data_IF_735134394000
#
_entry.id   IF_735134394000
#
_cell.length_a   1.000
_cell.length_b   1.000
_cell.length_c   1.000
_cell.angle_alpha   90.00
_cell.angle_beta   90.00
_cell.angle_gamma   90.00
#
_symmetry.space_group_name_H-M   'P 1'
#
loop_
_entity.id
_entity.type
_entity.pdbx_description
1 polymer ?
#
# COMPACT_ATOMS: atom_id res chain seq x y z
N UNK A 1 -57.47 -13.11 -10.88
CA UNK A 1 -58.88 -11.89 -11.01
C UNK A 1 -58.18 -11.21 -12.38
N UNK A 2 -58.76 -11.77 -13.36
CA UNK A 2 -58.55 -10.84 -14.47
C UNK A 2 -59.37 -9.67 -14.89
N UNK A 3 -58.28 -8.77 -16.03
CA UNK A 3 -59.16 -8.37 -16.87
C UNK A 3 -58.01 -7.69 -17.39
N UNK A 4 -57.70 -7.87 -18.43
CA UNK A 4 -58.76 -7.70 -19.87
C UNK A 4 -59.26 -6.48 -20.38
N UNK A 5 -58.47 -5.50 -21.17
CA UNK A 5 -59.15 -4.73 -22.38
C UNK A 5 -58.09 -4.61 -23.48
N UNK A 6 -58.51 -5.21 -24.51
CA UNK A 6 -58.21 -5.23 -25.87
C UNK A 6 -59.14 -3.74 -26.86
N UNK A 7 -58.40 -3.65 -28.11
CA UNK A 7 -58.36 -2.20 -28.76
C UNK A 7 -59.85 -2.18 -30.06
N UNK A 8 -59.72 -0.84 -29.86
CA UNK A 8 -60.59 -0.05 -30.86
C UNK A 8 -60.45 0.27 -31.94
N UNK A 9 -60.36 -0.40 -32.91
CA UNK A 9 -60.06 0.18 -34.22
C UNK A 9 -61.28 0.98 -35.01
N UNK A 10 -60.98 2.47 -35.78
CA UNK A 10 -61.72 2.65 -36.59
C UNK A 10 -61.06 3.35 -37.68
N UNK A 11 -61.11 3.11 -38.72
CA UNK A 11 -60.91 3.39 -40.08
C UNK A 11 -61.48 5.09 -40.45
N UNK A 12 -61.35 6.00 -40.59
CA UNK A 12 -61.54 7.43 -41.91
C UNK A 12 -60.42 7.11 -42.82
N UNK A 13 -60.87 6.95 -43.98
CA UNK A 13 -59.99 7.19 -45.33
C UNK A 13 -60.94 8.96 -45.38
N UNK A 14 -60.27 10.02 -45.43
CA UNK A 14 -59.97 10.93 -45.89
C UNK A 14 -59.09 11.79 -46.79
N UNK A 15 -59.65 11.85 -48.06
CA UNK A 15 -59.35 12.43 -49.31
C UNK A 15 -58.34 13.64 -48.94
N UNK A 16 -56.69 13.50 -50.24
CA UNK A 16 -55.53 13.84 -50.03
C UNK A 16 -55.61 14.59 -51.48
N UNK A 17 -56.39 15.68 -51.26
CA UNK A 17 -55.89 16.66 -52.57
C UNK A 17 -55.41 17.97 -51.87
N UNK A 18 -54.13 17.88 -51.71
CA UNK A 18 -53.76 19.37 -50.75
C UNK A 18 -52.22 19.01 -52.63
N UNK A 19 -52.11 20.40 -52.90
CA UNK A 19 -51.17 20.97 -54.24
C UNK A 19 -49.84 20.86 -53.22
N UNK A 20 -49.03 20.60 -54.32
CA UNK A 20 -47.90 20.66 -54.65
C UNK A 20 -47.68 22.14 -53.89
N UNK A 21 -46.93 22.33 -52.90
CA UNK A 21 -46.13 23.55 -52.72
C UNK A 21 -45.06 23.80 -53.37
N UNK A 22 -45.37 25.36 -53.57
CA UNK A 22 -44.13 25.63 -54.55
C UNK A 22 -42.60 25.44 -54.27
N UNK A 23 -41.68 24.85 -54.89
CA UNK A 23 -40.32 24.65 -53.89
C UNK A 23 -39.65 26.19 -54.05
N UNK A 24 -40.06 26.40 -52.43
CA UNK A 24 -39.25 27.88 -52.09
C UNK A 24 -38.44 27.38 -52.22
N UNK A 25 -37.43 28.38 -53.25
CA UNK A 25 -35.71 29.08 -53.49
C UNK A 25 -35.62 29.63 -51.82
N UNK A 26 -34.66 28.74 -51.63
CA UNK A 26 -34.06 29.26 -50.36
C UNK A 26 -33.25 30.27 -50.77
N UNK A 27 -34.08 31.69 -49.99
CA UNK A 27 -32.94 33.04 -50.91
C UNK A 27 -31.21 32.90 -50.55
N UNK A 28 -30.68 33.10 -51.25
CA UNK A 28 -29.41 33.28 -51.22
C UNK A 28 -28.82 33.95 -49.45
N UNK A 29 -29.60 34.50 -49.02
CA UNK A 29 -29.54 35.39 -47.90
C UNK A 29 -29.70 34.34 -47.01
N UNK A 30 -30.86 33.82 -46.98
CA UNK A 30 -30.59 32.34 -45.88
C UNK A 30 -29.58 31.49 -45.94
N UNK A 31 -29.26 31.21 -46.87
CA UNK A 31 -27.73 30.32 -46.69
C UNK A 31 -26.99 30.62 -45.99
N UNK A 32 -26.55 32.20 -46.46
CA UNK A 32 -25.32 33.32 -46.08
C UNK A 32 -26.10 33.28 -44.79
N UNK A 33 -27.08 33.85 -44.23
CA UNK A 33 -27.25 33.34 -42.60
C UNK A 33 -26.98 32.63 -41.79
N UNK A 34 -27.62 31.42 -42.93
CA UNK A 34 -27.40 30.11 -41.76
C UNK A 34 -26.00 29.85 -41.71
N UNK A 35 -24.91 30.11 -42.74
CA UNK A 35 -23.50 29.85 -42.98
C UNK A 35 -22.71 30.69 -41.36
N UNK A 36 -23.33 32.14 -41.76
CA UNK A 36 -22.87 32.84 -40.72
C UNK A 36 -23.35 32.40 -39.04
N UNK A 37 -24.36 31.72 -39.11
CA UNK A 37 -24.77 31.42 -37.87
C UNK A 37 -24.37 30.05 -37.44
N UNK A 38 -23.63 29.14 -38.33
CA UNK A 38 -22.67 27.84 -37.89
C UNK A 38 -21.29 28.28 -37.83
N UNK A 39 -21.13 29.41 -38.72
CA UNK A 39 -19.63 29.55 -37.75
C UNK A 39 -19.33 30.04 -36.75
N UNK A 40 -20.43 31.15 -36.15
CA UNK A 40 -20.10 32.21 -34.78
C UNK A 40 -20.51 30.67 -33.67
N UNK A 41 -21.38 29.72 -33.98
CA UNK A 41 -21.32 28.50 -33.15
C UNK A 41 -20.13 28.11 -33.12
N UNK A 42 -19.33 27.73 -34.48
CA UNK A 42 -18.56 26.47 -34.24
C UNK A 42 -16.84 27.29 -33.05
N UNK A 43 -17.01 28.98 -33.35
CA UNK A 43 -16.26 29.47 -33.07
C UNK A 43 -16.39 29.72 -31.51
N UNK A 44 -17.63 29.63 -31.04
CA UNK A 44 -18.44 30.28 -29.12
C UNK A 44 -18.01 28.57 -28.91
N UNK A 45 -17.95 27.47 -30.13
CA UNK A 45 -17.69 26.11 -29.45
C UNK A 45 -15.92 25.72 -28.84
N UNK A 46 -15.60 26.42 -30.35
CA UNK A 46 -13.75 26.67 -29.88
C UNK A 46 -13.00 26.79 -28.73
N UNK A 47 -14.01 28.56 -28.60
CA UNK A 47 -13.75 28.81 -27.70
C UNK A 47 -13.85 28.76 -25.94
N UNK A 48 -15.24 27.95 -25.89
CA UNK A 48 -15.47 27.04 -24.81
C UNK A 48 -14.05 26.20 -24.81
N UNK A 49 -14.04 25.04 -25.19
CA UNK A 49 -13.57 24.35 -24.88
C UNK A 49 -12.04 24.87 -24.79
N UNK A 50 -11.17 25.85 -25.51
CA UNK A 50 -10.28 26.21 -24.85
C UNK A 50 -10.24 26.97 -23.54
N UNK A 51 -10.84 27.75 -23.25
CA UNK A 51 -11.37 28.34 -22.05
C UNK A 51 -10.97 26.47 -21.10
N UNK A 52 -11.95 25.79 -21.29
CA UNK A 52 -12.15 24.19 -20.69
C UNK A 52 -10.57 23.80 -20.37
N UNK A 53 -9.84 23.55 -21.58
CA UNK A 53 -8.62 22.70 -21.63
C UNK A 53 -7.66 23.93 -20.79
N UNK A 54 -7.48 25.29 -20.99
CA UNK A 54 -7.00 25.83 -20.18
C UNK A 54 -7.26 26.42 -18.87
N UNK A 55 -8.51 26.02 -18.46
CA UNK A 55 -9.11 25.98 -16.50
C UNK A 55 -8.69 24.28 -16.45
N UNK A 56 -8.72 23.60 -16.72
CA UNK A 56 -7.99 22.12 -16.74
C UNK A 56 -6.64 22.09 -16.85
N UNK A 57 -6.13 22.85 -17.27
CA UNK A 57 -4.25 22.88 -16.91
C UNK A 57 -4.02 23.85 -16.22
N UNK A 58 -4.56 24.44 -15.74
CA UNK A 58 -3.94 25.41 -14.64
C UNK A 58 -4.74 24.29 -13.05
N UNK A 59 -5.38 24.07 -13.57
CA UNK A 59 -5.87 22.78 -12.05
C UNK A 59 -4.26 21.88 -11.99
N UNK A 60 -4.44 20.58 -13.13
CA UNK A 60 -3.32 20.46 -12.74
C UNK A 60 -1.93 20.62 -12.64
N UNK A 61 -1.37 21.74 -13.10
CA UNK A 61 -0.62 22.42 -13.03
C UNK A 61 -0.58 22.84 -10.84
N UNK A 62 -1.24 23.39 -10.79
CA UNK A 62 -1.95 23.39 -9.12
C UNK A 62 -1.74 22.21 -8.67
N UNK A 63 -2.03 21.18 -8.74
CA UNK A 63 -1.75 19.79 -8.21
C UNK A 63 -0.56 19.13 -8.28
N UNK A 64 0.09 19.77 -9.50
CA UNK A 64 1.10 18.91 -9.21
C UNK A 64 2.68 19.76 -8.45
N UNK A 65 1.84 21.11 -8.22
CA UNK A 65 2.74 21.88 -7.55
C UNK A 65 2.48 21.46 -5.99
N UNK A 66 1.53 20.76 -5.74
CA UNK A 66 1.43 20.39 -4.75
C UNK A 66 1.53 18.86 -4.09
N UNK A 67 1.91 18.18 -5.77
CA UNK A 67 2.52 16.98 -5.20
C UNK A 67 4.19 17.26 -4.91
N UNK A 68 4.35 18.01 -5.47
CA UNK A 68 6.11 18.61 -5.19
C UNK A 68 6.24 18.45 -4.05
N UNK A 69 5.12 19.64 -3.13
CA UNK A 69 5.21 20.48 -2.11
C UNK A 69 5.06 19.37 -0.99
N UNK A 70 4.13 18.34 -0.69
CA UNK A 70 4.02 17.53 -0.13
C UNK A 70 5.41 16.28 -0.18
N UNK A 71 6.12 15.81 -1.26
CA UNK A 71 6.92 15.66 -1.70
C UNK A 71 8.51 15.58 -1.44
N UNK A 72 8.89 17.01 -1.26
CA UNK A 72 9.74 17.66 -1.04
C UNK A 72 9.57 17.33 1.04
N UNK A 73 8.42 17.77 1.54
CA UNK A 73 8.00 17.55 2.93
C UNK A 73 8.59 16.60 3.40
N UNK A 74 7.94 15.43 2.93
CA UNK A 74 7.90 13.50 2.93
C UNK A 74 9.01 13.44 2.45
N UNK A 75 9.73 13.85 1.24
CA UNK A 75 11.46 13.28 1.82
C UNK A 75 12.93 14.07 3.15
N UNK A 76 11.94 15.13 3.02
CA UNK A 76 12.64 15.52 4.33
C UNK A 76 12.61 14.83 5.53
N UNK A 77 10.67 14.55 5.95
CA UNK A 77 10.60 13.37 6.94
C UNK A 77 10.77 12.01 6.70
N UNK A 78 11.22 11.61 5.45
CA UNK A 78 11.92 10.56 5.36
C UNK A 78 13.37 9.99 6.44
N UNK A 79 14.07 11.15 5.79
CA UNK A 79 15.71 11.41 6.40
C UNK A 79 16.12 11.61 7.62
N UNK A 80 14.91 12.08 8.22
CA UNK A 80 14.82 12.30 9.43
C UNK A 80 14.44 11.30 10.27
N UNK A 81 13.55 11.10 9.98
CA UNK A 81 12.60 9.20 10.32
C UNK A 81 13.88 8.15 10.13
N UNK A 82 14.52 7.69 9.09
CA UNK A 82 15.04 6.99 8.97
C UNK A 82 16.78 7.05 9.87
N UNK A 83 17.17 8.41 9.65
CA UNK A 83 18.37 8.79 10.87
C UNK A 83 17.79 8.28 12.43
N UNK A 84 16.33 8.80 12.82
CA UNK A 84 15.94 8.33 14.37
C UNK A 84 16.43 6.86 14.72
N UNK A 85 15.75 6.37 13.31
CA UNK A 85 15.66 4.98 13.85
C UNK A 85 17.21 4.22 13.55
N UNK A 86 18.13 5.01 12.47
CA UNK A 86 19.50 4.09 12.89
C UNK A 86 20.00 3.84 13.95
N UNK A 87 19.68 5.60 14.83
CA UNK A 87 20.47 6.32 15.96
C UNK A 87 20.02 5.50 17.10
N UNK A 88 18.65 4.78 17.36
CA UNK A 88 17.75 3.95 17.91
C UNK A 88 18.67 2.86 17.91
N UNK A 89 18.04 2.52 16.77
CA UNK A 89 18.52 1.01 16.46
C UNK A 89 20.53 0.72 17.11
N UNK A 90 21.23 1.80 16.90
CA UNK A 90 22.72 1.62 17.10
C UNK A 90 22.67 1.71 19.05
N UNK A 91 22.16 3.00 19.42
CA UNK A 91 21.89 3.04 21.08
C UNK A 91 21.48 1.81 21.49
N UNK A 92 20.19 1.04 21.00
CA UNK A 92 19.64 -0.19 21.26
C UNK A 92 20.89 -1.20 21.81
N UNK A 93 21.65 -1.41 20.54
CA UNK A 93 22.47 -2.83 20.56
C UNK A 93 24.17 -2.22 21.69
N UNK A 94 23.75 -0.91 22.06
CA UNK A 94 25.06 -0.72 22.80
C UNK A 94 24.56 -0.91 23.98
N UNK A 95 23.50 -1.00 24.51
CA UNK A 95 22.71 -0.57 25.89
C UNK A 95 21.34 -1.52 25.73
N UNK A 96 21.69 -2.76 26.74
CA UNK A 96 20.94 -4.02 26.56
C UNK A 96 19.67 -3.41 27.48
N UNK A 97 19.83 -2.78 28.75
CA UNK A 97 19.08 -2.36 29.25
C UNK A 97 18.02 -1.90 29.00
N UNK A 98 18.29 -1.38 27.66
CA UNK A 98 17.02 -0.46 27.01
C UNK A 98 15.63 -1.42 26.67
N UNK A 99 16.20 -2.79 26.79
CA UNK A 99 14.78 -3.68 26.76
C UNK A 99 13.55 -3.73 27.77
N UNK A 100 14.03 -3.42 28.96
CA UNK A 100 13.21 -3.36 29.83
C UNK A 100 12.78 -2.66 30.25
N UNK A 101 12.69 -1.05 29.01
CA UNK A 101 12.17 0.17 28.76
C UNK A 101 10.29 0.00 28.04
N UNK A 102 10.91 -1.44 27.70
CA UNK A 102 9.81 -1.77 26.53
C UNK A 102 8.25 -1.70 27.12
N UNK A 103 7.91 -2.50 28.28
CA UNK A 103 6.56 -1.74 29.01
C UNK A 103 6.15 -0.76 29.00
N UNK A 104 7.31 0.09 29.56
CA UNK A 104 6.80 1.81 29.75
C UNK A 104 6.86 2.17 28.64
N UNK A 105 7.69 2.18 27.29
CA UNK A 105 6.79 2.82 26.16
C UNK A 105 5.88 1.79 25.64
N UNK A 106 5.47 1.02 25.77
CA UNK A 106 4.03 0.40 25.38
C UNK A 106 3.37 1.00 25.83
N UNK A 107 2.98 1.37 27.18
CA UNK A 107 1.86 1.46 27.98
C UNK A 107 1.73 3.29 27.55
N UNK A 108 3.04 4.22 27.85
CA UNK A 108 3.32 5.15 27.20
C UNK A 108 2.28 5.76 25.86
N UNK A 109 2.61 4.75 24.84
CA UNK A 109 2.04 4.88 23.38
C UNK A 109 0.72 4.39 23.59
N UNK A 110 0.01 3.64 24.18
CA UNK A 110 -1.11 3.23 24.03
C UNK A 110 -1.66 4.21 25.09
N UNK A 111 -1.16 5.31 26.16
CA UNK A 111 -2.15 6.71 26.72
C UNK A 111 -2.35 7.32 25.83
N UNK A 112 -1.22 7.86 25.15
CA UNK A 112 -1.40 8.81 24.41
C UNK A 112 -1.92 8.65 22.94
N UNK A 113 -2.08 7.61 22.22
CA UNK A 113 -3.05 7.26 21.36
C UNK A 113 -4.57 7.13 21.86
N UNK A 114 -4.55 7.08 23.12
CA UNK A 114 -5.75 6.97 23.82
C UNK A 114 -6.83 7.85 23.80
N UNK A 115 -5.74 9.01 23.99
CA UNK A 115 -6.09 10.70 24.50
C UNK A 115 -6.20 11.66 23.22
N UNK A 116 -5.29 11.11 22.42
CA UNK A 116 -4.88 12.15 21.78
C UNK A 116 -4.77 11.76 19.94
N UNK A 117 -5.35 10.15 20.29
CA UNK A 117 -5.07 9.48 18.45
C UNK A 117 -5.65 8.72 18.41
N UNK A 118 -7.22 8.55 18.67
CA UNK A 118 -8.04 7.67 18.62
C UNK A 118 -8.31 6.73 17.14
N UNK A 119 -8.59 7.97 16.83
CA UNK A 119 -8.41 7.61 15.34
C UNK A 119 -7.12 6.97 14.48
N UNK A 120 -6.16 7.26 14.63
CA UNK A 120 -4.65 7.47 14.37
C UNK A 120 -3.99 5.68 14.70
N UNK A 121 -5.19 5.09 15.53
CA UNK A 121 -4.78 4.09 15.64
C UNK A 121 -5.34 2.66 15.03
N UNK A 122 -5.65 3.11 13.84
CA UNK A 122 -6.49 2.66 12.65
C UNK A 122 -4.75 2.45 11.35
N UNK A 123 -3.81 3.03 11.64
CA UNK A 123 -2.67 3.22 10.94
C UNK A 123 -2.77 2.96 9.55
N UNK A 124 -1.92 2.63 8.46
CA UNK A 124 -2.42 2.29 7.32
C UNK A 124 -3.75 2.21 6.80
N UNK A 125 -4.94 1.78 7.78
CA UNK A 125 -6.12 1.73 7.44
C UNK A 125 -6.97 2.83 7.23
N UNK A 126 -6.31 3.97 8.02
CA UNK A 126 -6.94 5.29 7.72
C UNK A 126 -6.68 6.16 6.45
N UNK A 127 -5.54 5.43 6.33
CA UNK A 127 -4.68 6.16 4.83
C UNK A 127 -5.07 5.74 4.26
N UNK A 128 -5.60 4.40 3.91
CA UNK A 128 -6.67 3.80 2.63
C UNK A 128 -7.84 4.53 2.84
N UNK A 129 -8.45 4.38 3.73
CA UNK A 129 -9.99 5.09 4.06
C UNK A 129 -10.12 6.98 3.87
N UNK A 130 -8.81 7.52 3.98
CA UNK A 130 -8.70 8.96 3.60
C UNK A 130 -8.62 9.33 1.98
N UNK A 131 -7.69 8.14 1.73
CA UNK A 131 -7.58 8.30 0.07
C UNK A 131 -8.49 7.90 -0.64
N UNK A 132 -9.69 7.49 -0.07
CA UNK A 132 -10.94 7.11 -1.13
C UNK A 132 -12.18 8.09 -0.34
N UNK A 133 -11.88 9.05 0.35
CA UNK A 133 -12.45 10.85 0.81
C UNK A 133 -13.46 9.68 1.60
N UNK A 134 -13.61 8.96 2.69
CA UNK A 134 -13.75 8.41 4.01
C UNK A 134 -13.99 9.86 4.97
N UNK A 135 -12.24 9.82 4.99
CA UNK A 135 -12.13 10.20 6.46
C UNK A 135 -10.76 11.47 6.04
N UNK A 136 -10.78 12.37 7.11
CA UNK A 136 -9.62 13.10 7.28
C UNK A 136 -8.61 12.79 8.44
N UNK A 137 -7.58 12.84 8.29
CA UNK A 137 -6.30 12.78 8.85
C UNK A 137 -5.84 13.90 9.28
N UNK A 138 -5.63 13.88 11.03
CA UNK A 138 -5.07 15.00 11.63
C UNK A 138 -3.12 14.81 11.54
N UNK A 139 -2.93 15.81 11.43
CA UNK A 139 -1.44 16.16 11.77
C UNK A 139 -0.89 15.88 12.75
N UNK A 140 -1.68 15.15 14.08
CA UNK A 140 -1.29 14.78 15.20
C UNK A 140 -0.71 13.11 14.49
N UNK A 141 -0.98 12.42 14.00
CA UNK A 141 -1.28 11.28 13.26
C UNK A 141 0.89 10.79 12.94
N UNK A 142 1.02 11.92 12.11
CA UNK A 142 1.87 11.58 11.49
C UNK A 142 3.47 11.78 12.46
N UNK A 143 3.12 13.20 13.41
CA UNK A 143 3.72 13.48 14.37
C UNK A 143 3.98 11.92 15.64
N UNK A 144 2.56 11.41 16.07
CA UNK A 144 2.54 10.02 16.95
C UNK A 144 3.34 9.04 16.20
N UNK A 145 2.82 8.56 15.14
CA UNK A 145 3.43 7.65 14.64
C UNK A 145 5.43 7.96 14.34
N UNK A 146 5.82 8.70 13.72
CA UNK A 146 7.10 9.45 13.94
C UNK A 146 7.87 8.85 15.22
N UNK A 147 7.46 9.64 16.02
CA UNK A 147 7.88 9.26 17.78
C UNK A 147 7.40 7.88 18.41
N UNK A 148 6.56 7.37 18.21
CA UNK A 148 6.01 6.15 18.93
C UNK A 148 6.52 5.02 18.46
N UNK A 149 7.04 5.03 16.83
CA UNK A 149 7.57 4.06 16.16
C UNK A 149 9.06 4.26 16.39
N UNK A 150 9.66 5.05 16.70
CA UNK A 150 10.99 5.32 16.73
C UNK A 150 11.42 4.82 18.50
N UNK A 151 10.17 5.11 19.10
CA UNK A 151 10.78 4.89 20.63
C UNK A 151 10.35 3.13 20.88
N UNK A 152 9.17 2.06 20.07
CA UNK A 152 9.07 0.70 20.19
C UNK A 152 10.57 0.34 19.32
N UNK A 153 11.21 0.94 18.26
CA UNK A 153 12.51 0.41 17.55
C UNK A 153 13.62 0.63 18.66
N UNK A 154 13.20 1.89 19.30
CA UNK A 154 14.54 1.95 20.50
C UNK A 154 14.23 1.04 22.16
N UNK A 155 13.34 0.59 22.38
CA UNK A 155 13.30 -0.35 23.08
C UNK A 155 12.74 -1.81 22.59
N UNK A 156 13.14 -2.04 21.44
CA UNK A 156 13.24 -3.11 20.80
C UNK A 156 12.17 -3.86 20.46
N UNK A 157 10.96 -3.14 20.17
CA UNK A 157 9.84 -3.88 19.75
C UNK A 157 10.20 -4.39 18.24
N UNK A 158 9.87 -5.72 18.10
CA UNK A 158 9.99 -6.20 16.21
C UNK A 158 8.92 -5.55 15.36
N UNK A 159 9.40 -4.14 14.65
CA UNK A 159 8.30 -3.97 13.63
C UNK A 159 9.54 -3.57 12.66
N UNK A 160 8.37 -2.83 11.09
CA UNK A 160 9.33 -2.43 10.39
C UNK A 160 8.98 -0.80 10.35
N UNK A 161 9.54 -0.35 9.19
CA UNK A 161 9.38 1.47 9.04
C UNK A 161 8.86 1.87 8.27
N UNK A 162 8.23 0.67 7.31
CA UNK A 162 7.64 1.97 6.32
C UNK A 162 6.25 1.87 6.06
N UNK A 163 5.66 1.12 7.13
CA UNK A 163 4.30 1.16 7.16
C UNK A 163 3.62 2.78 8.39
N UNK A 164 4.72 2.92 8.80
CA UNK A 164 5.14 4.10 9.51
C UNK A 164 5.31 5.19 8.39
N UNK A 165 6.46 5.29 7.75
CA UNK A 165 6.33 6.02 6.81
C UNK A 165 4.98 6.67 5.85
N UNK A 166 4.56 5.54 5.12
CA UNK A 166 3.02 5.56 4.44
C UNK A 166 2.04 6.65 5.70
N UNK A 167 2.41 6.18 6.91
CA UNK A 167 1.19 6.87 7.46
C UNK A 167 1.64 8.18 7.69
N UNK A 168 2.75 9.07 7.84
CA UNK A 168 3.08 10.49 7.52
C UNK A 168 3.03 11.03 6.44
N UNK A 169 3.01 10.37 5.36
CA UNK A 169 3.05 10.51 3.56
C UNK A 169 1.83 10.99 3.63
N UNK A 170 0.82 9.77 3.79
CA UNK A 170 -0.67 9.93 3.53
C UNK A 170 -1.04 11.51 4.77
N UNK A 171 -0.70 11.54 5.97
CA UNK A 171 -1.23 12.78 6.85
C UNK A 171 -0.55 13.70 6.06
N UNK A 172 0.21 14.08 5.73
CA UNK A 172 0.90 15.15 4.97
C UNK A 172 -0.08 15.54 4.26
N UNK A 173 -0.10 14.69 3.12
CA UNK A 173 -0.88 14.95 2.08
C UNK A 173 -2.33 15.29 2.17
N UNK A 174 -2.58 14.57 3.89
CA UNK A 174 -4.57 14.75 3.71
C UNK A 174 -4.44 16.51 4.42
N UNK A 175 -3.42 16.70 5.14
CA UNK A 175 -3.52 18.23 5.28
C UNK A 175 -3.77 19.31 4.39
N UNK A 176 -2.05 19.10 3.31
CA UNK A 176 -2.18 19.78 2.76
C UNK A 176 -3.64 19.92 1.46
N UNK A 177 -4.13 19.04 1.16
CA UNK A 177 -5.70 18.96 0.48
C UNK A 177 -6.17 19.61 1.46
N UNK A 178 -6.94 19.44 2.69
CA UNK A 178 -7.83 20.37 3.41
C UNK A 178 -7.15 21.61 3.67
N UNK A 179 -5.68 22.13 3.83
CA UNK A 179 -5.81 23.50 3.34
C UNK A 179 -5.91 24.01 1.91
N UNK A 180 -5.69 23.30 1.19
CA UNK A 180 -5.53 23.97 -0.36
C UNK A 180 -7.05 23.62 -0.74
N UNK A 181 -8.19 23.46 0.24
CA UNK A 181 -10.19 23.04 0.15
C UNK A 181 -9.57 22.44 -1.68
N UNK A 182 -8.60 21.20 -1.85
CA UNK A 182 -9.13 20.25 -2.77
C UNK A 182 -10.32 19.64 -2.97
N UNK A 183 -10.70 19.53 -3.82
CA UNK A 183 -12.17 18.45 -4.27
C UNK A 183 -11.57 17.12 -4.30
N UNK A 184 -12.50 16.21 -4.12
CA UNK A 184 -12.26 14.74 -4.06
C UNK A 184 -11.48 14.09 -4.21
N UNK A 185 -11.40 14.55 -5.96
CA UNK A 185 -10.67 14.08 -7.23
C UNK A 185 -9.75 14.47 -6.48
N UNK A 186 -9.22 15.36 -6.54
CA UNK A 186 -7.69 16.06 -6.23
C UNK A 186 -6.79 15.21 -5.20
N UNK A 187 -8.04 15.80 -4.09
CA UNK A 187 -7.59 15.03 -2.78
C UNK A 187 -6.90 13.22 -2.55
N UNK A 188 -7.69 12.65 -3.40
CA UNK A 188 -7.61 11.06 -3.91
C UNK A 188 -6.34 10.90 -4.46
N UNK A 189 -5.70 12.37 -5.47
CA UNK A 189 -4.42 11.73 -6.49
C UNK A 189 -3.46 11.98 -5.62
N UNK A 190 -3.82 13.37 -4.56
CA UNK A 190 -2.96 13.99 -3.96
C UNK A 190 -2.21 12.79 -2.71
N UNK A 191 -3.16 12.19 -2.34
CA UNK A 191 -3.17 10.82 -1.14
C UNK A 191 -2.53 9.96 -1.35
N UNK A 192 -2.94 9.28 -3.02
CA UNK A 192 -2.06 8.12 -3.51
C UNK A 192 -0.55 9.18 -3.44
N UNK A 193 -0.50 10.24 -4.08
CA UNK A 193 1.08 11.21 -4.83
C UNK A 193 2.12 10.89 -3.17
N UNK A 194 1.36 11.09 -1.95
CA UNK A 194 2.20 11.46 -0.95
C UNK A 194 2.10 9.79 0.00
N UNK A 195 1.54 8.79 -0.68
CA UNK A 195 1.49 7.68 -0.29
C UNK A 195 3.07 7.24 -0.90
N UNK A 196 3.10 7.64 -2.36
CA UNK A 196 4.21 6.63 -3.26
C UNK A 196 5.78 7.36 -3.14
N UNK A 197 5.58 8.94 -2.39
CA UNK A 197 6.75 9.89 -1.81
C UNK A 197 7.42 9.15 -0.63
N UNK A 198 6.47 8.61 0.27
CA UNK A 198 6.52 7.78 1.31
C UNK A 198 7.49 6.73 1.20
N UNK A 199 6.68 5.89 0.23
CA UNK A 199 7.42 4.48 -0.11
C UNK A 199 8.68 4.86 -0.88
N UNK A 200 9.29 5.42 -1.70
CA UNK A 200 10.03 5.75 -2.58
C UNK A 200 11.21 6.12 -2.06
N UNK A 201 11.18 7.28 -0.89
CA UNK A 201 12.21 7.86 -0.19
C UNK A 201 12.33 7.00 1.19
N UNK A 202 11.31 6.00 1.47
CA UNK A 202 12.27 5.02 2.37
C UNK A 202 12.66 3.85 2.05
N UNK A 203 12.36 3.32 1.13
CA UNK A 203 12.94 2.30 0.88
C UNK A 203 13.94 2.73 -0.32
N UNK A 204 14.37 3.81 -1.18
CA UNK A 204 15.24 4.00 -2.08
C UNK A 204 14.65 3.61 -3.97
N UNK A 205 13.34 3.16 -4.02
CA UNK A 205 12.74 1.96 -5.15
C UNK A 205 11.71 3.41 -5.51
N UNK A 206 11.79 4.33 -5.76
CA UNK A 206 11.24 5.09 -6.88
C UNK A 206 10.21 5.05 -8.14
N UNK A 207 10.44 4.12 -8.50
CA UNK A 207 9.40 3.08 -9.66
C UNK A 207 8.79 2.25 -8.51
N UNK A 208 9.01 1.45 -7.39
CA UNK A 208 8.02 0.75 -6.49
C UNK A 208 7.14 1.39 -5.89
N UNK A 209 7.64 2.59 -5.30
CA UNK A 209 6.85 3.66 -4.74
C UNK A 209 5.60 4.34 -5.30
N UNK A 210 5.87 4.62 -6.77
CA UNK A 210 5.55 4.84 -7.96
C UNK A 210 3.95 4.14 -7.91
N UNK A 211 4.38 2.87 -8.15
CA UNK A 211 3.23 2.18 -8.23
C UNK A 211 2.72 1.56 -7.04
N UNK A 212 2.90 1.46 -6.00
CA UNK A 212 2.62 1.21 -5.10
C UNK A 212 1.85 2.00 -4.59
N UNK A 213 1.70 3.55 -4.71
CA UNK A 213 0.51 3.88 -4.60
C UNK A 213 -0.55 3.87 -5.34
N UNK A 214 -0.16 3.94 -6.60
CA UNK A 214 -1.35 3.16 -7.38
C UNK A 214 -2.10 2.19 -6.89
N UNK A 215 -1.49 0.79 -6.08
CA UNK A 215 -2.09 -0.43 -6.26
C UNK A 215 -2.36 -0.46 -4.64
N UNK A 216 -1.96 0.21 -3.59
CA UNK A 216 -1.84 -0.48 -2.37
C UNK A 216 -3.46 -0.12 -1.88
N UNK A 217 -4.19 0.67 -2.79
CA UNK A 217 -5.31 0.91 -2.24
C UNK A 217 -6.60 -0.31 -2.45
N UNK A 218 -6.40 -1.05 -3.46
CA UNK A 218 -7.13 -1.75 -4.43
C UNK A 218 -6.06 -2.95 -4.54
N UNK A 219 -7.40 -4.53 -4.41
CA UNK A 219 -7.00 -5.50 -4.92
C UNK A 219 -7.52 -5.89 -6.19
N UNK A 220 -6.64 -5.89 -7.84
CA UNK A 220 -6.92 -6.23 -8.70
C UNK A 220 -7.33 -5.02 -9.57
N UNK A 221 -7.00 -3.92 -9.38
CA UNK A 221 -7.06 -2.50 -10.15
C UNK A 221 -5.67 -1.89 -9.63
N UNK A 222 -5.32 -1.22 -10.73
CA UNK A 222 -4.24 -0.20 -10.78
C UNK A 222 -5.05 1.70 -10.66
N UNK A 223 -4.83 1.79 -10.26
CA UNK A 223 -5.37 3.55 -10.22
C UNK A 223 -4.57 4.20 -11.10
N UNK A 224 -4.39 3.93 -12.54
CA UNK A 224 -3.71 5.24 -13.32
C UNK A 224 -4.19 6.45 -13.20
N UNK A 225 -5.01 6.96 -13.20
CA UNK A 225 -5.30 8.46 -12.96
C UNK A 225 -4.08 8.81 -12.27
N UNK A 226 -4.03 8.84 -10.94
CA UNK A 226 -2.57 9.31 -10.47
C UNK A 226 -1.63 9.21 -10.96
N UNK A 227 -1.24 8.44 -12.13
CA UNK A 227 -0.11 8.04 -12.38
C UNK A 227 0.73 8.81 -12.21
N UNK A 228 0.79 9.98 -12.98
CA UNK A 228 1.68 10.93 -13.24
C UNK A 228 2.65 11.83 -11.79
N UNK A 229 1.12 11.51 -11.07
CA UNK A 229 1.69 12.63 -9.75
C UNK A 229 2.56 11.86 -8.73
N UNK A 230 2.08 9.89 -8.92
CA UNK A 230 2.82 9.29 -8.07
C UNK A 230 4.25 9.16 -8.48
N UNK A 231 4.28 9.12 -10.00
CA UNK A 231 5.73 9.14 -10.48
C UNK A 231 6.50 10.00 -9.86
N UNK A 232 5.82 11.74 -9.64
CA UNK A 232 6.55 12.99 -9.66
C UNK A 232 6.84 12.50 -8.19
N UNK A 233 5.80 12.41 -7.41
CA UNK A 233 5.49 12.44 -6.02
C UNK A 233 7.24 11.48 -5.47
N UNK A 234 7.04 9.91 -6.26
CA UNK A 234 8.13 8.90 -5.13
C UNK A 234 9.16 9.13 -6.18
N UNK A 235 9.74 10.10 -7.35
CA UNK A 235 10.98 10.49 -7.43
C UNK A 235 11.32 11.62 -6.71
N UNK A 236 10.33 12.76 -6.31
CA UNK A 236 11.00 14.07 -5.72
C UNK A 236 11.09 13.55 -4.29
N UNK A 237 10.26 12.82 -4.08
CA UNK A 237 10.78 12.30 -2.36
C UNK A 237 11.75 11.14 -1.99
N UNK A 238 12.08 10.43 -3.06
CA UNK A 238 13.27 9.75 -3.05
C UNK A 238 14.84 10.69 -2.76
N UNK A 239 14.99 11.53 -4.18
CA UNK A 239 16.17 12.47 -4.44
C UNK A 239 16.27 13.16 -3.34
N UNK A 240 14.78 13.68 -2.66
CA UNK A 240 15.07 14.81 -1.17
C UNK A 240 15.89 14.16 -0.58
N UNK A 241 15.43 12.77 -0.07
CA UNK A 241 15.75 11.85 1.02
C UNK A 241 17.15 11.74 0.94
N UNK A 242 17.57 11.13 -0.58
CA UNK A 242 19.06 11.29 -1.07
C UNK A 242 20.01 11.99 -0.59
N UNK A 243 19.63 13.36 -1.54
CA UNK A 243 20.22 14.63 -1.50
C UNK A 243 20.72 15.02 0.16
N UNK A 244 19.48 14.86 1.51
CA UNK A 244 19.91 15.00 2.61
C UNK A 244 20.62 13.85 3.36
N UNK A 245 21.38 12.86 2.39
CA UNK A 245 22.41 11.86 3.00
C UNK A 245 21.69 10.35 3.83
N UNK A 246 20.42 10.06 3.21
CA UNK A 246 19.98 8.93 3.38
C UNK A 246 20.84 7.65 2.78
N UNK A 247 21.40 6.93 3.01
CA UNK A 247 22.24 5.93 2.80
C UNK A 247 21.20 4.52 2.53
N UNK A 248 21.24 3.66 1.81
CA UNK A 248 19.91 2.61 1.44
C UNK A 248 20.29 1.37 1.32
N UNK A 249 20.25 0.33 2.21
CA UNK A 249 20.77 -0.66 1.97
C UNK A 249 20.83 -2.01 1.11
N UNK A 250 21.92 -2.22 -0.04
CA UNK A 250 21.56 -3.21 -1.22
C UNK A 250 21.77 -4.32 -1.19
N UNK A 251 21.15 -5.10 -1.29
CA UNK A 251 21.40 -6.88 -1.71
C UNK A 251 21.22 -6.86 -2.96
N UNK A 252 22.88 -7.70 -3.39
CA UNK A 252 22.91 -8.19 -4.63
C UNK A 252 22.88 -9.61 -4.83
N UNK A 253 22.49 -10.20 -5.91
CA UNK A 253 22.06 -11.26 -6.25
C UNK A 253 23.24 -12.03 -7.22
N UNK A 254 24.07 -12.68 -6.55
CA UNK A 254 25.02 -13.26 -6.64
C UNK A 254 25.34 -14.24 -8.41
N UNK A 255 23.86 -14.81 -8.14
CA UNK A 255 24.46 -15.72 -9.36
C UNK A 255 22.75 -15.78 -9.90
N UNK A 256 22.16 -15.77 -10.79
CA UNK A 256 21.10 -15.92 -11.75
C UNK A 256 20.73 -17.21 -12.12
N UNK A 257 20.31 -18.49 -11.88
CA UNK A 257 20.39 -19.64 -12.84
C UNK A 257 19.18 -19.41 -13.91
N UNK A 258 19.91 -20.20 -15.21
CA UNK A 258 19.08 -20.23 -16.79
C UNK A 258 17.87 -20.58 -16.16
N UNK A 259 16.95 -20.20 -16.99
CA UNK A 259 15.47 -20.82 -16.91
C UNK A 259 15.09 -22.03 -17.32
N UNK A 260 15.31 -23.44 -16.61
CA UNK A 260 15.22 -24.48 -17.33
C UNK A 260 13.87 -24.71 -16.82
N UNK A 261 12.95 -26.02 -16.77
CA UNK A 261 12.03 -26.36 -16.47
C UNK A 261 11.97 -26.58 -14.66
N UNK A 262 13.44 -27.13 -14.66
CA UNK A 262 13.68 -27.28 -13.17
C UNK A 262 13.48 -26.42 -12.23
N UNK A 263 14.61 -25.17 -12.87
CA UNK A 263 14.56 -24.00 -12.18
C UNK A 263 12.76 -23.55 -12.04
N UNK A 264 11.96 -23.43 -12.79
CA UNK A 264 11.05 -22.69 -12.90
C UNK A 264 9.64 -23.55 -11.87
N UNK A 265 9.68 -24.85 -11.78
CA UNK A 265 9.34 -25.73 -10.71
C UNK A 265 9.44 -24.95 -9.78
N UNK A 266 10.80 -24.87 -9.25
CA UNK A 266 11.09 -24.23 -7.72
C UNK A 266 11.05 -23.23 -7.48
N UNK A 267 11.36 -22.32 -8.24
CA UNK A 267 10.46 -20.93 -8.11
C UNK A 267 8.96 -20.95 -7.80
N UNK A 268 8.57 -21.68 -8.41
CA UNK A 268 6.98 -21.73 -8.45
C UNK A 268 6.11 -22.52 -7.33
N UNK A 269 6.95 -23.40 -6.93
CA UNK A 269 6.85 -23.73 -5.10
C UNK A 269 7.20 -22.88 -4.19
N UNK A 270 8.24 -22.07 -4.48
CA UNK A 270 8.79 -21.33 -3.28
C UNK A 270 7.97 -20.12 -3.49
N UNK A 271 7.63 -19.21 -4.61
CA UNK A 271 6.35 -18.41 -4.51
C UNK A 271 4.68 -19.06 -3.68
N UNK A 272 4.87 -19.94 -3.76
CA UNK A 272 3.34 -20.77 -3.51
C UNK A 272 3.58 -20.70 -1.67
N UNK A 273 4.60 -20.85 -1.01
CA UNK A 273 5.33 -21.16 -0.09
C UNK A 273 5.34 -19.53 0.80
N UNK A 274 5.66 -18.77 -0.20
CA UNK A 274 6.37 -17.17 -0.01
C UNK A 274 4.44 -16.60 0.64
N UNK A 275 3.83 -16.80 -0.65
CA UNK A 275 2.27 -16.34 -0.49
C UNK A 275 1.38 -16.60 1.00
N UNK A 276 1.58 -17.84 1.06
CA UNK A 276 1.19 -19.03 2.16
C UNK A 276 1.75 -18.17 3.50
N UNK A 277 3.48 -18.18 3.49
CA UNK A 277 3.74 -17.01 4.45
C UNK A 277 3.33 -15.56 5.09
N UNK A 278 3.21 -15.26 3.93
CA UNK A 278 2.74 -13.80 3.87
C UNK A 278 1.29 -14.01 4.88
N UNK A 279 0.68 -15.04 4.24
CA UNK A 279 -1.15 -15.09 4.83
C UNK A 279 -0.77 -15.81 5.97
N UNK A 280 0.30 -16.23 6.42
CA UNK A 280 0.45 -16.92 7.90
C UNK A 280 0.70 -15.51 9.02
N UNK A 281 1.47 -14.95 7.84
CA UNK A 281 1.73 -13.17 9.10
C UNK A 281 0.68 -12.60 9.33
N UNK A 282 -0.14 -12.17 8.13
CA UNK A 282 -1.54 -11.18 8.49
C UNK A 282 -2.54 -12.13 8.97
N UNK A 283 -2.80 -13.51 9.13
CA UNK A 283 -3.52 -13.89 10.34
C UNK A 283 -2.82 -14.37 11.70
N UNK A 284 -1.62 -14.36 12.13
CA UNK A 284 -0.66 -14.16 13.16
C UNK A 284 -0.96 -12.79 13.95
N UNK A 285 -0.84 -12.14 13.00
CA UNK A 285 -0.91 -10.52 13.76
C UNK A 285 -2.21 -10.49 14.19
N UNK A 286 -3.13 -10.78 13.07
CA UNK A 286 -5.02 -10.68 13.40
C UNK A 286 -5.15 -11.30 14.63
N UNK A 287 -4.77 -12.71 14.76
CA UNK A 287 -5.10 -13.58 16.00
C UNK A 287 -4.39 -13.32 17.12
N UNK A 288 -3.55 -12.25 17.22
CA UNK A 288 -2.88 -12.38 18.44
C UNK A 288 -3.32 -10.71 18.95
N UNK A 289 -3.65 -9.71 17.86
CA UNK A 289 -4.55 -9.13 17.95
C UNK A 289 -5.80 -9.02 18.86
N UNK A 290 -6.60 -9.84 18.54
CA UNK A 290 -8.06 -10.44 18.80
C UNK A 290 -7.68 -11.01 20.16
N UNK A 291 -7.16 -11.92 20.14
CA UNK A 291 -6.74 -12.67 21.40
C UNK A 291 -6.45 -11.86 22.77
N UNK A 292 -5.50 -10.52 22.21
CA UNK A 292 -5.79 -9.66 23.36
C UNK A 292 -6.77 -8.83 23.31
N UNK A 293 -7.09 -8.54 22.78
CA UNK A 293 -8.78 -7.49 22.66
C UNK A 293 -10.06 -8.44 23.58
N UNK A 294 -9.88 -9.93 23.35
CA UNK A 294 -10.73 -10.67 23.82
C UNK A 294 -10.60 -10.62 25.66
N UNK A 295 -9.07 -10.94 25.52
CA UNK A 295 -9.12 -11.20 27.32
C UNK A 295 -8.48 -10.23 28.16
N UNK A 296 -7.96 -8.86 27.08
CA UNK A 296 -7.74 -7.61 28.31
C UNK A 296 -7.98 -7.02 27.04
N UNK A 297 -9.53 -6.05 28.06
CA UNK A 297 -10.28 -5.30 27.75
C UNK A 297 -10.10 -3.53 28.23
N UNK A 298 -8.64 -3.54 28.98
CA UNK A 298 -8.19 -2.29 29.19
C UNK A 298 -6.67 -2.41 28.56
N UNK A 299 -6.84 -1.88 27.49
CA UNK A 299 -5.80 -0.96 26.40
C UNK A 299 -4.53 -0.60 26.77
N UNK A 300 -4.24 -0.24 27.99
CA UNK A 300 -3.10 0.31 28.57
C UNK A 300 -2.40 -1.15 29.23
N UNK A 301 -3.33 -1.77 29.77
CA UNK A 301 -3.27 -3.67 30.46
C UNK A 301 -2.61 -4.23 29.14
N UNK A 302 -3.16 -4.14 28.10
CA UNK A 302 -2.87 -4.94 26.84
C UNK A 302 -1.69 -4.65 26.48
N UNK A 303 -1.27 -3.23 26.35
CA UNK A 303 0.39 -2.75 25.66
C UNK A 303 1.35 -3.34 27.09
N UNK A 304 0.99 -3.12 28.11
CA UNK A 304 1.96 -3.94 29.37
C UNK A 304 2.22 -5.41 28.95
N UNK A 305 1.29 -6.10 29.36
CA UNK A 305 1.06 -7.57 28.99
C UNK A 305 1.44 -7.77 27.64
N UNK A 306 1.32 -7.15 26.68
CA UNK A 306 2.06 -7.84 25.16
C UNK A 306 3.36 -7.21 25.20
N UNK A 307 4.02 -6.26 25.80
CA UNK A 307 5.33 -6.30 25.71
C UNK A 307 5.94 -7.10 26.68
N UNK A 308 6.09 -7.62 28.35
CA UNK A 308 5.79 -8.55 28.68
C UNK A 308 6.23 -9.66 28.11
N UNK A 309 5.21 -10.05 27.33
CA UNK A 309 5.32 -11.85 26.07
C UNK A 309 6.03 -11.15 25.19
N UNK A 310 6.73 -10.53 24.78
CA UNK A 310 7.63 -9.58 23.63
C UNK A 310 9.03 -10.04 24.47
N UNK A 311 9.41 -9.44 25.61
CA UNK A 311 10.75 -9.71 26.03
C UNK A 311 10.33 -11.23 26.61
N UNK A 312 9.45 -11.95 27.05
CA UNK A 312 9.44 -13.16 27.74
C UNK A 312 9.86 -13.86 26.46
N UNK A 313 9.19 -13.84 24.67
CA UNK A 313 9.67 -14.45 23.93
C UNK A 313 11.33 -13.98 22.96
N UNK A 314 11.65 -12.93 23.55
CA UNK A 314 13.18 -12.92 23.38
C UNK A 314 13.84 -14.24 24.08
N UNK A 315 13.51 -14.11 25.68
CA UNK A 315 14.38 -14.70 26.56
C UNK A 315 14.26 -16.30 26.03
N UNK A 316 12.86 -16.70 25.84
CA UNK A 316 12.89 -18.46 26.15
C UNK A 316 13.57 -19.07 24.62
N UNK A 317 13.17 -17.41 23.35
CA UNK A 317 13.67 -18.26 22.12
C UNK A 317 15.44 -17.86 21.48
N UNK A 318 15.65 -16.91 22.81
CA UNK A 318 17.14 -16.70 22.28
C UNK A 318 17.26 -15.51 20.92
N UNK A 319 16.19 -14.89 21.28
CA UNK A 319 15.50 -13.69 20.27
C UNK A 319 16.24 -12.76 20.02
N UNK A 320 16.96 -12.13 20.69
CA UNK A 320 17.09 -10.87 20.87
C UNK A 320 17.59 -10.17 19.65
N UNK A 321 18.47 -10.82 18.69
CA UNK A 321 18.94 -10.07 17.65
C UNK A 321 17.77 -9.89 16.42
N UNK A 322 16.24 -10.93 16.83
CA UNK A 322 15.35 -10.40 16.01
C UNK A 322 14.43 -9.44 16.86
N UNK A 323 15.09 -8.37 17.31
CA UNK A 323 14.01 -6.97 17.79
C UNK A 323 14.75 -5.85 16.71
N UNK A 324 13.13 -5.14 16.81
CA UNK A 324 13.32 -3.37 15.82
C UNK A 324 13.30 -4.12 14.52
N UNK A 325 13.98 -3.33 13.40
CA UNK A 325 14.16 -3.76 12.48
C UNK A 325 14.69 -5.05 11.78
N UNK A 326 15.59 -5.60 12.39
CA UNK A 326 16.51 -6.77 12.08
C UNK A 326 16.85 -7.23 10.76
N UNK A 327 17.18 -5.90 10.03
CA UNK A 327 18.13 -5.57 9.02
C UNK A 327 19.54 -6.86 8.39
N UNK A 328 19.81 -7.53 9.34
CA UNK A 328 21.11 -8.51 9.58
C UNK A 328 20.31 -9.71 8.72
N UNK A 329 18.97 -10.20 8.88
CA UNK A 329 18.32 -10.99 8.69
C UNK A 329 18.26 -10.98 7.25
N UNK A 330 17.97 -9.90 6.31
CA UNK A 330 17.96 -10.37 5.02
C UNK A 330 19.31 -10.48 4.30
N UNK A 331 20.43 -9.59 5.10
CA UNK A 331 21.64 -10.04 4.25
C UNK A 331 22.05 -11.01 5.00
N UNK A 332 21.22 -12.07 6.04
CA UNK A 332 22.14 -13.52 6.20
C UNK A 332 21.17 -14.18 5.14
N UNK A 333 19.81 -13.84 5.02
CA UNK A 333 19.01 -14.78 3.59
C UNK A 333 20.08 -14.58 2.71
N UNK A 334 20.43 -13.50 2.14
CA UNK A 334 20.99 -13.52 0.45
C UNK A 334 22.88 -14.20 0.76
N UNK A 335 22.81 -13.98 2.24
CA UNK A 335 24.30 -14.73 2.42
C UNK A 335 24.15 -16.50 2.21
N UNK A 336 22.83 -17.20 2.26
CA UNK A 336 22.80 -18.56 2.90
C UNK A 336 22.90 -19.09 4.09
N UNK A 337 22.88 -18.12 4.91
CA UNK A 337 23.06 -18.13 6.70
C UNK A 337 21.77 -18.12 7.46
N UNK A 338 21.14 -18.75 6.97
CA UNK A 338 19.71 -18.38 7.41
C UNK A 338 18.68 -20.30 7.50
N UNK A 339 17.98 -19.84 8.48
CA UNK A 339 16.84 -21.40 8.50
C UNK A 339 15.32 -21.06 8.41
N UNK A 340 15.06 -22.20 8.79
CA UNK A 340 13.52 -22.02 8.76
C UNK A 340 12.97 -21.47 10.23
N UNK A 341 13.91 -21.68 11.17
CA UNK A 341 13.69 -20.88 12.29
C UNK A 341 13.85 -19.31 12.56
N UNK A 342 14.65 -18.98 11.83
CA UNK A 342 14.49 -17.18 11.74
C UNK A 342 13.62 -16.75 11.28
N UNK A 343 13.09 -17.62 10.22
CA UNK A 343 11.81 -17.13 9.27
C UNK A 343 10.93 -17.42 10.60
N UNK A 344 10.83 -18.22 11.17
CA UNK A 344 9.42 -18.45 12.49
C UNK A 344 9.42 -17.48 13.12
N UNK A 345 10.91 -17.40 13.80
CA UNK A 345 11.06 -16.46 14.67
C UNK A 345 10.81 -14.86 14.96
N UNK A 346 11.24 -14.36 13.52
CA UNK A 346 10.91 -12.71 13.23
C UNK A 346 9.44 -12.95 12.86
N UNK A 347 8.64 -13.61 12.31
CA UNK A 347 7.35 -13.95 12.28
C UNK A 347 6.53 -13.62 13.61
N UNK A 348 6.93 -15.05 14.53
CA UNK A 348 6.01 -14.83 15.62
C UNK A 348 6.41 -13.43 16.45
N UNK A 349 7.82 -13.01 17.33
CA UNK A 349 7.85 -11.77 17.66
C UNK A 349 7.25 -10.44 17.07
N UNK A 350 7.16 -10.42 15.70
CA UNK A 350 6.76 -9.51 15.12
C UNK A 350 5.03 -9.35 15.01
N UNK A 351 4.40 -10.62 15.55
CA UNK A 351 3.44 -10.72 15.30
C UNK A 351 2.99 -10.43 16.83
N UNK A 352 3.41 -10.63 17.71
CA UNK A 352 2.98 -10.33 19.20
C UNK A 352 3.54 -8.99 19.43
N UNK A 353 4.73 -8.52 19.18
CA UNK A 353 4.77 -6.65 19.29
C UNK A 353 3.80 -6.30 18.66
N UNK A 354 3.44 -6.14 17.08
CA UNK A 354 2.19 -5.18 16.75
C UNK A 354 0.96 -5.68 17.33
N UNK A 355 0.68 -7.13 17.55
CA UNK A 355 -0.84 -7.82 18.04
C UNK A 355 -0.91 -6.65 19.46
N UNK A 356 0.13 -7.06 19.87
CA UNK A 356 0.18 -6.11 21.49
C UNK A 356 -0.18 -4.36 21.26
N UNK A 357 0.02 -4.07 19.96
CA UNK A 357 -0.76 -2.33 19.50
C UNK A 357 0.68 -1.42 19.55
N UNK A 358 2.02 -2.04 19.56
CA UNK A 358 3.14 -1.33 19.34
C UNK A 358 3.03 -0.80 17.80
N UNK A 359 3.76 0.78 17.68
CA UNK A 359 3.72 1.74 16.42
C UNK A 359 4.69 0.96 15.97
N UNK A 360 4.54 0.29 14.42
CA UNK A 360 6.01 0.11 13.29
C UNK A 360 5.03 -0.07 12.22
N UNK A 361 5.91 -0.33 11.44
CA UNK A 361 5.07 -1.52 10.28
C UNK A 361 5.40 -2.74 9.57
N UNK A 362 4.67 -3.39 8.74
CA UNK A 362 4.72 -4.79 8.74
C UNK A 362 5.70 -5.56 7.88
N UNK A 363 6.07 -4.26 7.15
CA UNK A 363 6.44 -4.40 5.48
C UNK A 363 8.18 -4.91 5.53
N UNK A 364 9.04 -4.37 6.66
CA UNK A 364 10.45 -4.97 6.74
C UNK A 364 10.82 -5.77 7.38
N UNK A 365 9.84 -6.14 8.35
CA UNK A 365 10.04 -7.87 8.88
C UNK A 365 9.22 -8.57 7.75
N UNK A 366 8.24 -8.61 6.59
CA UNK A 366 7.76 -9.08 5.68
C UNK A 366 9.15 -9.51 4.32
N UNK A 367 9.84 -8.52 4.22
CA UNK A 367 11.11 -8.87 3.82
C UNK A 367 12.31 -9.60 4.76
N UNK A 368 12.51 -9.51 5.69
CA UNK A 368 13.44 -10.30 6.60
C UNK A 368 12.95 -11.87 6.48
N UNK A 369 11.11 -11.99 6.66
CA UNK A 369 10.65 -13.21 6.76
C UNK A 369 11.16 -13.74 4.99
N UNK A 370 10.96 -13.34 4.61
CA UNK A 370 10.82 -13.52 2.79
C UNK A 370 12.52 -14.12 2.70
N UNK A 371 13.22 -13.03 2.56
CA UNK A 371 14.59 -13.35 2.35
C UNK A 371 15.36 -14.41 3.22
N UNK A 372 14.89 -14.70 4.29
CA UNK A 372 15.51 -15.72 5.55
C UNK A 372 14.98 -17.16 5.01
N UNK A 373 13.33 -17.16 4.20
CA UNK A 373 12.64 -18.35 4.41
C UNK A 373 13.22 -18.65 2.36
N UNK A 374 13.63 -17.79 1.81
CA UNK A 374 14.42 -18.09 0.56
C UNK A 374 15.54 -18.34 0.28
N UNK A 375 16.64 -17.62 1.09
CA UNK A 375 17.99 -18.21 1.56
C UNK A 375 17.90 -19.45 1.64
N UNK A 376 17.12 -20.07 2.86
CA UNK A 376 17.18 -21.28 3.23
C UNK A 376 16.97 -22.41 2.12
N UNK A 377 15.55 -22.21 1.13
CA UNK A 377 14.92 -22.91 0.13
C UNK A 377 16.07 -22.83 -1.05
N UNK A 378 17.08 -21.89 -1.04
CA UNK A 378 18.47 -21.65 -1.42
C UNK A 378 19.46 -23.03 -1.56
N UNK A 379 19.57 -23.23 -0.30
CA UNK A 379 20.29 -24.00 0.19
C UNK A 379 19.99 -25.69 0.13
N UNK A 380 18.51 -25.38 0.26
CA UNK A 380 17.96 -27.11 -0.02
C UNK A 380 17.80 -27.43 -1.55
N UNK A 381 17.90 -26.45 -2.57
CA UNK A 381 17.67 -26.65 -3.59
C UNK A 381 18.36 -27.31 -4.68
N UNK A 382 19.88 -26.34 -4.07
CA UNK A 382 20.82 -26.47 -4.56
C UNK A 382 21.11 -25.07 -5.40
N UNK A 383 20.20 -24.05 -5.64
CA UNK A 383 20.22 -22.61 -6.13
C UNK A 383 20.57 -21.59 -5.46
N UNK A 384 21.21 -20.72 -6.38
CA UNK A 384 21.67 -19.56 -5.29
C UNK A 384 20.97 -19.11 -4.44
N UNK A 385 21.67 -19.20 -2.90
CA UNK A 385 20.63 -18.29 -1.68
C UNK A 385 20.30 -16.90 -2.21
N UNK A 386 21.11 -16.31 -2.43
CA UNK A 386 20.78 -15.02 -2.86
C UNK A 386 19.65 -14.45 -4.18
N UNK A 387 19.70 -15.34 -4.63
CA UNK A 387 19.00 -15.35 -6.17
C UNK A 387 17.11 -16.09 -5.33
N UNK A 388 17.34 -16.84 -4.78
CA UNK A 388 15.90 -17.05 -3.75
C UNK A 388 15.58 -16.10 -2.44
N UNK A 389 16.93 -15.93 -2.22
CA UNK A 389 16.33 -14.93 -0.74
C UNK A 389 15.96 -13.53 -1.62
N UNK A 390 16.06 -13.34 -2.65
CA UNK A 390 15.58 -11.64 -2.84
C UNK A 390 14.30 -12.05 -3.51
N UNK A 391 14.01 -13.09 -4.57
CA UNK A 391 12.39 -13.87 -4.62
C UNK A 391 11.84 -14.33 -3.43
N UNK A 392 12.20 -14.23 -2.30
CA UNK A 392 11.45 -14.63 -1.27
C UNK A 392 11.25 -13.16 -0.51
N UNK A 393 12.16 -12.45 -0.60
CA UNK A 393 11.85 -10.84 0.38
C UNK A 393 10.59 -10.44 -0.57
N UNK A 394 10.44 -10.30 -2.01
CA UNK A 394 9.35 -9.42 -2.30
C UNK A 394 8.13 -10.26 -2.55
N UNK A 395 8.17 -11.92 -3.07
CA UNK A 395 7.07 -12.35 -3.17
C UNK A 395 6.47 -12.78 -1.74
N UNK A 396 7.03 -12.58 -0.26
CA UNK A 396 6.30 -12.46 0.69
C UNK A 396 5.83 -10.63 0.88
N UNK A 397 6.38 -10.05 0.65
CA UNK A 397 5.96 -8.62 0.55
C UNK A 397 4.86 -8.60 0.11
N UNK A 398 4.97 -8.77 -1.70
CA UNK A 398 3.77 -8.95 -2.93
C UNK A 398 2.17 -9.59 -2.08
N UNK A 399 2.85 -10.62 -1.48
CA UNK A 399 1.21 -11.62 -1.36
C UNK A 399 0.78 -11.00 0.19
N UNK A 400 1.48 -10.44 0.91
CA UNK A 400 1.52 -9.41 1.64
C UNK A 400 0.39 -8.31 2.05
N UNK A 401 0.83 -6.94 0.98
CA UNK A 401 0.44 -6.10 0.65
C UNK A 401 -0.32 -6.76 -0.62
N UNK A 402 -0.63 -7.54 -1.13
CA UNK A 402 -1.83 -7.20 -2.39
C UNK A 402 -1.37 -6.75 -3.93
N UNK A 403 0.20 -6.30 -3.76
CA UNK A 403 1.02 -5.58 -4.69
C UNK A 403 1.43 -6.00 -5.85
N UNK A 404 1.09 -6.69 -6.98
CA UNK A 404 2.03 -7.40 -7.84
C UNK A 404 2.69 -6.67 -8.75
N UNK A 405 2.04 -5.37 -8.98
CA UNK A 405 2.94 -4.69 -10.24
C UNK A 405 4.01 -3.72 -9.16
N UNK A 406 3.50 -3.44 -8.47
CA UNK A 406 4.83 -2.66 -7.55
C UNK A 406 5.65 -3.53 -7.27
N UNK A 407 5.44 -4.86 -6.67
CA UNK A 407 6.62 -5.68 -6.42
C UNK A 407 7.38 -5.86 -7.52
N UNK A 408 6.84 -6.16 -8.99
CA UNK A 408 7.79 -5.92 -10.09
C UNK A 408 8.20 -4.66 -10.67
N UNK A 409 7.98 -3.55 -10.16
CA UNK A 409 8.91 -2.21 -10.14
C UNK A 409 9.72 -2.57 -8.97
N UNK A 410 9.69 -3.14 -7.61
CA UNK A 410 10.92 -2.89 -7.06
C UNK A 410 12.06 -3.57 -7.11
N UNK A 411 11.32 -4.96 -8.17
CA UNK A 411 12.70 -5.51 -8.72
C UNK A 411 13.51 -5.27 -9.53
N UNK A 412 13.09 -4.01 -10.16
CA UNK A 412 13.81 -3.22 -11.07
C UNK A 412 14.87 -2.19 -10.35
N UNK A 413 14.27 -1.64 -9.05
CA UNK A 413 14.69 -0.78 -8.65
C UNK A 413 16.16 -1.33 -7.87
N UNK A 414 15.61 -2.29 -6.96
CA UNK A 414 16.73 -3.00 -6.36
C UNK A 414 17.36 -4.38 -6.92
N UNK A 415 17.38 -4.65 -7.24
CA UNK A 415 17.65 -5.69 -8.49
C UNK A 415 18.77 -5.47 -9.75
N UNK A 416 17.95 -4.13 -10.20
CA UNK A 416 18.41 -3.54 -11.63
C UNK A 416 18.06 -4.22 -13.02
N UNK A 417 16.73 -4.86 -12.62
CA UNK A 417 16.56 -5.52 -13.42
C UNK A 417 16.53 -6.91 -13.93
N UNK A 418 17.85 -7.34 -12.83
CA UNK A 418 18.22 -8.50 -12.82
C UNK A 418 16.89 -9.42 -12.34
N UNK A 419 17.41 -11.14 -12.99
CA UNK A 419 16.06 -11.96 -12.82
C UNK A 419 14.09 -11.56 -12.90
N UNK A 420 14.29 -10.78 -13.86
CA UNK A 420 13.04 -9.96 -13.89
C UNK A 420 11.93 -11.12 -14.41
N UNK A 421 12.44 -12.14 -15.33
CA UNK A 421 10.98 -13.38 -15.66
C UNK A 421 10.79 -13.88 -14.24
N UNK A 422 12.02 -14.21 -13.46
CA UNK A 422 11.48 -14.62 -12.33
C UNK A 422 11.07 -14.06 -11.42
N UNK A 423 10.79 -13.01 -11.19
CA UNK A 423 10.28 -11.70 -9.95
C UNK A 423 8.85 -11.29 -10.99
N UNK A 424 8.34 -11.42 -11.83
CA UNK A 424 6.90 -11.33 -12.33
C UNK A 424 6.44 -12.91 -12.60
N UNK A 425 6.90 -14.01 -12.18
CA UNK A 425 6.50 -15.63 -12.17
C UNK A 425 6.46 -15.56 -10.28
N UNK A 426 7.31 -15.30 -9.46
CA UNK A 426 6.93 -15.01 -8.26
C UNK A 426 5.94 -13.76 -7.77
N UNK A 427 5.45 -12.86 -8.26
CA UNK A 427 5.18 -11.67 -7.89
C UNK A 427 3.61 -12.26 -7.98
N UNK A 428 3.10 -13.04 -9.20
CA UNK A 428 1.93 -13.57 -9.63
C UNK A 428 1.37 -14.34 -8.85
N UNK A 429 2.38 -15.50 -8.64
CA UNK A 429 1.92 -16.31 -7.91
C UNK A 429 1.73 -16.63 -6.55
N UNK A 430 2.73 -15.51 -5.86
CA UNK A 430 2.83 -15.58 -4.36
C UNK A 430 1.07 -14.74 -3.65
N UNK A 431 1.50 -13.69 -4.75
CA UNK A 431 -0.53 -13.14 -5.19
C UNK A 431 -1.43 -13.53 -4.81
N UNK A 432 -1.44 -14.85 -5.90
CA UNK A 432 -2.76 -15.95 -5.87
C UNK A 432 -2.50 -16.44 -4.55
N UNK A 433 -1.70 -17.38 -4.43
CA UNK A 433 -1.27 -18.13 -2.72
C UNK A 433 -1.93 -17.45 -2.01
N UNK A 434 -0.98 -16.10 -1.67
CA UNK A 434 -1.42 -15.36 -0.08
C UNK A 434 -2.98 -15.04 -0.02
N UNK A 435 -3.83 -14.82 -1.04
CA UNK A 435 -5.33 -15.26 -1.39
C UNK A 435 -6.04 -13.44 -0.65
N UNK A 436 -6.92 -12.95 -0.36
CA UNK A 436 -7.45 -11.25 0.08
C UNK A 436 -6.96 -11.02 1.22
N UNK A 437 -6.59 -12.41 2.39
CA UNK A 437 -6.09 -11.51 3.38
C UNK A 437 -4.74 -10.99 3.82
N UNK A 438 -4.41 -9.86 3.02
CA UNK A 438 -3.28 -9.24 3.58
C UNK A 438 -3.42 -8.69 5.03
N UNK A 439 -2.19 -7.99 4.82
CA UNK A 439 -2.02 -7.08 5.99
C UNK A 439 -2.98 -5.69 6.68
N UNK A 440 -3.27 -5.11 5.05
CA UNK A 440 -4.32 -4.44 5.39
C UNK A 440 -5.46 -4.47 5.02
N UNK A 441 -6.39 -4.57 6.06
CA UNK A 441 -7.94 -5.16 5.77
C UNK A 441 -9.23 -3.99 5.56
N UNK A 442 -8.38 -2.40 5.06
CA UNK A 442 -9.57 -1.25 4.64
C UNK A 442 -8.86 -1.67 2.75
N UNK A 443 -8.19 -2.65 2.64
CA UNK A 443 -7.76 -2.70 0.92
C UNK A 443 -9.73 -2.75 0.28
N UNK A 444 -9.69 -2.46 -1.15
CA UNK A 444 -11.30 -2.61 -1.74
C UNK A 444 -10.64 -3.91 -2.53
N UNK A 445 -11.52 -4.60 -2.69
CA UNK A 445 -11.29 -5.75 -3.52
C UNK A 445 -12.97 -5.28 -4.72
N UNK A 446 -11.88 -5.30 -5.48
CA UNK A 446 -12.67 -4.56 -7.28
C UNK A 446 -12.18 -5.14 -8.30
N UNK A 447 -11.56 -6.64 -8.01
CA UNK A 447 -11.19 -7.70 -8.77
C UNK A 447 -11.39 -8.89 -7.97
N UNK A 448 -11.71 -9.74 -7.36
CA UNK A 448 -11.17 -11.21 -6.64
C UNK A 448 -10.42 -11.89 -7.11
N UNK A 449 -9.55 -12.15 -6.43
CA UNK A 449 -8.24 -13.29 -6.96
C UNK A 449 -9.23 -14.93 -7.18
N UNK A 450 -10.06 -15.22 -6.47
CA UNK A 450 -10.56 -16.59 -7.01
C UNK A 450 -12.37 -16.51 -7.08
N UNK A 451 -12.50 -16.37 -8.32
CA UNK A 451 -13.89 -16.45 -9.12
C UNK A 451 -15.34 -17.07 -7.99
N UNK A 452 -14.80 -18.01 -7.03
CA UNK A 452 -15.76 -18.52 -5.92
C UNK A 452 -15.68 -17.64 -5.08
N UNK A 453 -15.24 -16.13 -4.47
CA UNK A 453 -15.43 -14.98 -3.27
C UNK A 453 -16.57 -14.75 -4.14
N UNK A 454 -17.60 -14.18 -3.01
CA UNK A 454 -18.64 -13.41 -3.53
C UNK A 454 -18.52 -12.12 -2.68
N UNK A 455 -18.09 -11.09 -3.18
CA UNK A 455 -17.92 -9.72 -2.70
C UNK A 455 -18.82 -8.89 -3.21
N UNK A 456 -19.29 -7.95 -2.60
CA UNK A 456 -20.06 -6.44 -3.33
C UNK A 456 -18.66 -6.01 -3.88
N UNK A 457 -19.21 -5.06 -5.57
CA UNK A 457 -17.95 -4.76 -6.06
C UNK A 457 -17.33 -3.49 -4.86
N UNK A 458 -16.24 -3.41 -4.59
CA UNK A 458 -15.67 -2.35 -3.82
C UNK A 458 -15.88 -2.80 -2.44
N UNK A 459 -16.22 -3.89 -1.88
CA UNK A 459 -16.19 -4.27 -0.51
C UNK A 459 -14.61 -4.24 0.05
N UNK A 460 -14.52 -4.45 1.58
CA UNK A 460 -12.97 -4.11 2.15
C UNK A 460 -12.89 -5.66 1.98
N UNK A 461 -11.30 -6.14 2.44
CA UNK A 461 -11.12 -7.11 2.68
C UNK A 461 -11.35 -7.49 4.26
N UNK A 462 -11.97 -6.55 5.17
CA UNK A 462 -12.61 -6.52 6.52
C UNK A 462 -13.76 -7.04 6.00
N UNK A 463 -14.93 -6.73 5.76
CA UNK A 463 -16.43 -7.24 5.20
C UNK A 463 -16.35 -8.70 4.46
N UNK A 464 -14.96 -8.95 3.91
CA UNK A 464 -15.39 -10.30 2.80
C UNK A 464 -14.98 -11.48 4.13
N UNK A 465 -13.74 -10.95 5.12
CA UNK A 465 -13.77 -12.12 6.28
C UNK A 465 -14.79 -12.20 6.85
N UNK A 466 -15.78 -11.19 7.39
CA UNK A 466 -16.49 -11.34 8.23
C UNK A 466 -17.55 -11.97 7.57
N UNK A 467 -18.29 -11.99 6.64
CA UNK A 467 -19.08 -12.82 5.64
C UNK A 467 -18.57 -14.39 5.26
N UNK A 468 -17.55 -14.41 5.01
CA UNK A 468 -16.88 -16.07 4.89
C UNK A 468 -16.76 -16.66 6.45
N UNK A 469 -16.74 -16.02 7.48
CA UNK A 469 -17.14 -16.38 9.28
C UNK A 469 -18.73 -16.68 9.44
N UNK A 470 -19.38 -16.22 8.69
CA UNK A 470 -20.90 -15.96 8.70
C UNK A 470 -21.33 -17.46 8.06
N UNK A 471 -21.00 -17.73 7.04
CA UNK A 471 -21.20 -19.00 6.34
C UNK A 471 -20.28 -20.34 6.53
N UNK A 472 -19.88 -19.90 7.85
CA UNK A 472 -19.01 -21.30 8.25
C UNK A 472 -19.44 -21.76 9.86
N UNK A 473 -20.67 -20.44 10.45
CA UNK A 473 -21.03 -20.94 11.74
C UNK A 473 -22.75 -20.96 10.90
#
# INVERSE_FOLDING_TARGET
MAHNNKPESANEAQDHSQPLDDGGFFSLSDVIMAGRRQLTRSEQLLAADTRRNARNLFASAKLLALVVIVSLAMGVAAWAFLASLNIATDYREHHVWIYALLPVVGVATAWVYKNHGLAAKRGNNLVIDSALGTRLIHMRMAVLTFVCSTLTHLTGGSAGREGAAVQIGGTIASNISSLAHLKKHDHHDLMLAGISSAFGAVFGSPLAGAFFGMEMCFIGKIDYTAGIYCLVASFTGYFTSLVLGTEYEANVIASVPTMTPRTVVIVVISAIIFGLTARLFAWSVRTVKSLYGRFITNYLVRALIGALVVLAAYALLDAWDYAGLSTWLSGAGFAGNTTLADAAIKLVVTALTLGAGFQGGEVTPLFGIGAALGGWIGCLTGLDPSFLAALGMLGVFCAGLNVPIATCMMAIDLFHGTAAGFFVIVAFISYLAGGHRGVYPAQRIISPKRRSLIVDEGGTVAEAIERHNDLIE
#
